data_IF_475983936165
#
_entry.id   IF_475983936165
#
_cell.length_a   1.000
_cell.length_b   1.000
_cell.length_c   1.000
_cell.angle_alpha   90.00
_cell.angle_beta   90.00
_cell.angle_gamma   90.00
#
_symmetry.space_group_name_H-M   'P 1'
#
loop_
_entity.id
_entity.type
_entity.pdbx_description
1 polymer ?
#
# COMPACT_ATOMS: atom_id res chain seq x y z
N UNK A 1 7.37 13.06 21.64
CA UNK A 1 7.19 12.66 20.40
C UNK A 1 8.39 11.42 20.11
N UNK A 2 9.41 12.46 19.63
CA UNK A 2 10.76 11.56 19.26
C UNK A 2 11.13 10.55 20.36
N UNK A 3 11.13 10.59 21.42
CA UNK A 3 11.35 9.45 22.60
C UNK A 3 10.97 8.05 22.20
N UNK A 4 9.12 8.53 21.88
CA UNK A 4 8.25 7.34 21.64
C UNK A 4 8.28 6.22 20.49
N UNK A 5 8.91 6.96 19.55
CA UNK A 5 9.19 6.50 18.29
C UNK A 5 9.62 5.58 18.01
N UNK A 6 10.92 5.51 18.47
CA UNK A 6 12.04 4.33 18.37
C UNK A 6 11.64 3.17 19.53
N UNK A 7 10.97 2.99 20.74
CA UNK A 7 10.26 2.03 20.81
C UNK A 7 9.19 1.83 20.52
N UNK A 8 8.50 2.10 20.26
CA UNK A 8 6.74 1.72 19.45
C UNK A 8 7.64 1.14 17.95
N UNK A 9 8.01 1.89 17.37
CA UNK A 9 9.01 1.06 16.07
C UNK A 9 9.66 -0.19 16.15
N UNK A 10 9.88 -0.24 17.30
CA UNK A 10 11.04 -1.99 17.52
C UNK A 10 9.91 -2.85 18.03
N UNK A 11 9.05 -2.72 19.34
CA UNK A 11 7.48 -3.14 18.80
C UNK A 11 6.78 -3.68 17.75
N UNK A 12 6.63 -2.94 16.95
CA UNK A 12 5.92 -2.87 15.47
C UNK A 12 6.54 -4.13 15.09
N UNK A 13 7.81 -3.97 14.72
CA UNK A 13 8.71 -4.62 13.72
C UNK A 13 9.07 -6.15 14.31
N UNK A 14 8.58 -6.06 15.30
CA UNK A 14 9.10 -7.76 16.60
C UNK A 14 8.09 -8.62 16.01
N UNK A 15 6.80 -7.71 15.40
CA UNK A 15 5.45 -8.96 15.51
C UNK A 15 5.92 -9.68 13.94
N UNK A 16 5.50 -10.94 14.00
CA UNK A 16 5.16 -11.56 13.21
C UNK A 16 4.84 -11.54 11.69
N UNK A 17 3.91 -10.89 11.90
CA UNK A 17 2.88 -10.20 10.31
C UNK A 17 3.48 -9.51 10.05
N UNK A 18 4.23 -8.32 10.79
CA UNK A 18 4.89 -7.46 9.67
C UNK A 18 6.16 -7.90 9.14
N UNK A 19 6.58 -8.92 10.07
CA UNK A 19 7.66 -9.45 9.32
C UNK A 19 7.72 -10.35 7.51
N UNK A 20 6.51 -10.75 7.91
CA UNK A 20 5.49 -11.65 6.93
C UNK A 20 5.03 -10.63 5.53
N UNK A 21 4.60 -9.28 6.09
CA UNK A 21 4.19 -8.52 5.25
C UNK A 21 5.34 -7.85 4.53
N UNK A 22 6.61 -7.55 5.20
CA UNK A 22 7.90 -7.56 4.46
C UNK A 22 8.82 -7.88 3.64
N UNK A 23 8.14 -9.66 3.84
CA UNK A 23 8.75 -10.88 2.98
C UNK A 23 8.14 -10.33 1.58
N UNK A 24 6.77 -10.03 1.47
CA UNK A 24 6.00 -9.75 0.11
C UNK A 24 6.58 -8.54 -0.73
N UNK A 25 8.02 -7.75 0.23
CA UNK A 25 8.92 -7.36 -0.90
C UNK A 25 9.93 -7.98 -2.08
N UNK A 26 9.94 -9.28 -1.67
CA UNK A 26 10.74 -10.03 -2.66
C UNK A 26 9.43 -10.78 -3.38
N UNK A 27 8.11 -10.42 -3.76
CA UNK A 27 7.89 -10.82 -4.72
C UNK A 27 7.99 -10.23 -6.41
N UNK A 28 9.24 -9.59 -6.67
CA UNK A 28 9.90 -9.25 -8.03
C UNK A 28 10.69 -10.65 -8.22
N UNK A 29 11.45 -11.33 -7.55
CA UNK A 29 12.40 -12.84 -7.69
C UNK A 29 11.14 -13.23 -8.10
N UNK A 30 10.19 -13.97 -7.81
CA UNK A 30 8.95 -14.68 -8.23
C UNK A 30 8.60 -14.53 -9.67
N UNK A 31 8.15 -13.24 -9.75
CA UNK A 31 7.92 -13.34 -11.50
C UNK A 31 9.14 -13.14 -12.08
N UNK A 32 10.14 -12.84 -11.81
CA UNK A 32 11.38 -12.87 -11.94
C UNK A 32 11.94 -14.87 -12.80
N UNK A 33 11.98 -15.34 -11.70
CA UNK A 33 11.70 -16.76 -11.94
C UNK A 33 10.76 -17.84 -12.69
N UNK A 34 9.91 -17.04 -13.00
CA UNK A 34 8.65 -17.17 -13.50
C UNK A 34 8.78 -16.92 -15.01
N UNK A 35 9.46 -15.64 -15.49
CA UNK A 35 9.76 -15.13 -16.19
C UNK A 35 10.93 -16.36 -17.52
N UNK A 36 11.74 -17.20 -16.26
CA UNK A 36 12.33 -17.77 -17.00
C UNK A 36 12.01 -18.68 -17.92
N UNK A 37 11.05 -19.07 -17.70
CA UNK A 37 9.96 -20.23 -18.20
C UNK A 37 8.90 -20.04 -19.58
N UNK A 38 9.08 -18.26 -19.81
CA UNK A 38 8.31 -18.05 -20.33
C UNK A 38 7.18 -17.28 -20.42
N UNK A 39 6.42 -17.37 -19.16
CA UNK A 39 5.71 -17.08 -18.71
C UNK A 39 4.45 -15.94 -18.38
N UNK A 40 4.12 -15.05 -18.66
CA UNK A 40 3.40 -13.84 -18.48
C UNK A 40 3.40 -12.38 -18.45
N UNK A 41 4.87 -12.19 -18.78
CA UNK A 41 4.93 -10.95 -18.36
C UNK A 41 5.10 -10.27 -19.93
N UNK A 42 5.46 -11.39 -21.21
CA UNK A 42 5.96 -11.05 -22.37
C UNK A 42 3.89 -10.73 -22.81
N UNK A 43 3.02 -10.68 -22.05
CA UNK A 43 1.67 -10.29 -22.55
C UNK A 43 1.45 -9.32 -22.15
N UNK A 44 2.21 -8.43 -21.53
CA UNK A 44 1.99 -6.87 -21.18
C UNK A 44 2.98 -5.89 -21.74
N UNK A 45 4.05 -6.67 -22.82
CA UNK A 45 4.47 -6.01 -23.94
C UNK A 45 3.50 -5.54 -25.15
N UNK A 46 2.25 -5.62 -25.49
CA UNK A 46 1.53 -4.80 -26.82
C UNK A 46 2.23 -3.83 -27.36
N UNK A 47 3.16 -4.16 -27.88
CA UNK A 47 4.24 -4.10 -29.06
C UNK A 47 5.52 -3.16 -28.75
N UNK A 48 5.31 -2.68 -27.36
CA UNK A 48 6.41 -1.54 -26.93
C UNK A 48 7.28 -2.12 -26.23
N UNK A 49 8.32 -2.15 -26.09
CA UNK A 49 9.53 -2.72 -24.93
C UNK A 49 9.29 -2.42 -23.52
N UNK A 50 9.53 -3.34 -22.98
CA UNK A 50 9.25 -3.03 -21.24
C UNK A 50 10.17 -2.15 -20.25
N UNK A 51 10.04 -1.25 -20.18
CA UNK A 51 10.98 -0.27 -19.54
C UNK A 51 10.92 -0.44 -18.06
N UNK A 52 11.85 -0.23 -17.52
CA UNK A 52 12.02 -0.36 -15.74
C UNK A 52 10.85 0.12 -14.96
N UNK A 53 10.62 1.69 -15.23
CA UNK A 53 9.33 2.21 -14.46
C UNK A 53 7.97 1.24 -14.86
N UNK A 54 7.49 0.52 -16.51
CA UNK A 54 6.77 -0.10 -16.59
C UNK A 54 6.80 -1.41 -15.95
N UNK A 55 7.83 -2.09 -15.83
CA UNK A 55 8.31 -3.59 -14.84
C UNK A 55 7.54 -2.91 -13.45
N UNK A 56 8.17 -1.78 -13.32
CA UNK A 56 7.70 -1.47 -11.74
C UNK A 56 6.29 -1.68 -11.79
N UNK A 57 5.82 -0.67 -12.34
CA UNK A 57 4.14 -0.40 -11.77
C UNK A 57 3.83 -1.94 -12.10
N UNK A 58 4.38 -2.77 -13.10
CA UNK A 58 3.41 -4.27 -13.29
C UNK A 58 3.41 -5.20 -11.94
N UNK A 59 4.57 -5.18 -11.45
CA UNK A 59 4.95 -5.70 -9.94
C UNK A 59 3.99 -5.09 -9.37
N UNK A 60 4.01 -3.79 -9.22
CA UNK A 60 3.02 -3.39 -7.93
C UNK A 60 1.78 -3.58 -8.26
N UNK A 61 0.81 -3.19 -9.40
CA UNK A 61 -0.26 -4.06 -9.77
C UNK A 61 -0.53 -5.44 -9.21
N UNK A 62 0.38 -6.29 -9.73
CA UNK A 62 0.06 -7.59 -9.41
C UNK A 62 0.22 -8.40 -8.26
N UNK A 63 0.85 -7.52 -7.65
CA UNK A 63 1.15 -7.64 -5.34
C UNK A 63 -0.02 -7.20 -5.66
N UNK A 64 -0.73 -6.08 -6.15
CA UNK A 64 -2.27 -5.89 -5.55
C UNK A 64 -3.29 -6.52 -5.89
N UNK A 65 -3.08 -6.83 -7.01
CA UNK A 65 -4.33 -7.83 -7.52
C UNK A 65 -4.06 -9.47 -6.66
N UNK A 66 -2.87 -9.63 -5.80
CA UNK A 66 -2.90 -10.92 -5.38
C UNK A 66 -3.36 -10.62 -4.18
N UNK A 67 -3.89 -9.64 -3.58
CA UNK A 67 -4.43 -9.44 -2.03
C UNK A 67 -4.16 -9.83 -1.09
N UNK A 68 -2.47 -10.87 -1.10
CA UNK A 68 -2.05 -10.82 0.32
C UNK A 68 -1.25 -10.20 0.93
N UNK A 69 -0.78 -8.99 -0.49
CA UNK A 69 0.23 -7.86 1.24
C UNK A 69 -0.75 -7.16 1.26
N UNK A 70 -2.22 -6.87 1.42
CA UNK A 70 -3.07 -6.13 1.57
C UNK A 70 -3.58 -6.46 3.07
N UNK A 71 -3.72 -8.05 2.81
CA UNK A 71 -4.55 -8.92 4.29
C UNK A 71 -3.45 -9.09 5.21
N UNK A 72 -2.29 -8.77 5.06
CA UNK A 72 -1.05 -9.14 6.19
C UNK A 72 -1.12 -7.53 6.36
N UNK A 73 -1.22 -6.00 5.57
CA UNK A 73 -1.41 -5.04 6.13
C UNK A 73 -2.25 -4.68 7.41
N UNK A 74 -3.44 -5.56 6.39
CA UNK A 74 -4.80 -4.92 7.73
C UNK A 74 -4.58 -6.32 8.57
N UNK A 75 -3.87 -7.01 8.38
CA UNK A 75 -3.63 -7.86 9.95
C UNK A 75 -2.68 -7.11 11.07
N UNK A 76 -1.87 -6.39 10.54
CA UNK A 76 -0.59 -5.52 10.94
C UNK A 76 -1.02 -4.80 11.57
N UNK A 77 -2.37 -3.98 10.70
CA UNK A 77 -2.36 -2.76 11.65
C UNK A 77 -3.36 -2.88 12.76
N UNK A 78 -4.37 -4.24 12.34
CA UNK A 78 -5.18 -4.57 13.80
C UNK A 78 -4.30 -5.38 14.60
N UNK A 79 -3.54 -5.76 14.30
CA UNK A 79 -2.47 -6.47 15.91
C UNK A 79 -1.67 -5.43 16.37
N UNK A 80 -1.56 -3.88 15.93
CA UNK A 80 -0.21 -2.62 15.95
C UNK A 80 -2.03 -2.24 17.35
N UNK A 81 -3.15 -2.11 17.36
CA UNK A 81 -4.37 -1.34 17.88
C UNK A 81 -5.11 -2.19 18.59
N UNK A 82 -5.52 -3.19 17.95
CA UNK A 82 -6.52 -4.16 19.11
C UNK A 82 -5.96 -4.74 20.29
N UNK A 83 -4.76 -5.75 19.52
CA UNK A 83 -4.13 -6.62 20.42
C UNK A 83 -3.26 -5.73 22.20
N UNK A 84 -3.12 -4.55 21.88
CA UNK A 84 -2.54 -3.62 22.64
C UNK A 84 -4.02 -2.90 23.42
N UNK A 85 -5.28 -2.98 22.64
CA UNK A 85 -6.15 -2.72 23.65
C UNK A 85 -6.93 -3.81 24.57
N UNK A 86 -7.14 -4.92 23.68
CA UNK A 86 -8.01 -6.04 24.69
C UNK A 86 -6.54 -6.43 25.58
N UNK A 87 -5.24 -6.46 25.35
CA UNK A 87 -4.37 -6.97 26.62
C UNK A 87 -4.18 -5.88 27.64
N UNK A 88 -4.69 -4.46 27.24
CA UNK A 88 -4.14 -3.47 28.40
C UNK A 88 -3.35 -3.14 28.68
N UNK A 89 -2.68 -3.54 27.64
CA UNK A 89 -0.93 -3.13 27.53
C UNK A 89 -0.86 -1.13 27.21
N UNK A 90 -2.34 -0.96 27.02
CA UNK A 90 -2.26 0.59 27.07
C UNK A 90 -2.04 1.32 28.34
N UNK A 91 -2.51 0.77 29.34
CA UNK A 91 -1.90 0.89 30.94
C UNK A 91 -0.93 1.72 31.01
N UNK A 92 0.33 1.06 30.15
CA UNK A 92 1.40 1.35 30.39
C UNK A 92 1.86 2.47 29.53
N UNK A 93 1.28 2.99 29.32
CA UNK A 93 1.36 4.78 28.34
C UNK A 93 0.27 5.78 29.34
N UNK A 94 -0.54 5.29 30.28
CA UNK A 94 -1.60 5.97 31.09
C UNK A 94 -0.35 7.34 30.87
N UNK A 95 0.56 7.37 31.52
CA UNK A 95 1.13 8.78 31.72
C UNK A 95 1.67 9.66 30.34
N UNK A 96 1.48 9.34 28.86
CA UNK A 96 1.05 9.72 27.43
C UNK A 96 -0.17 9.94 27.48
N UNK A 97 -0.30 11.18 27.07
CA UNK A 97 -1.92 11.78 26.23
C UNK A 97 -1.67 10.63 24.64
N UNK A 98 -3.82 10.24 24.85
CA UNK A 98 -4.18 9.58 23.75
C UNK A 98 -3.74 9.36 22.16
N UNK A 99 -3.64 11.05 22.02
CA UNK A 99 -3.27 11.46 20.53
C UNK A 99 -1.94 11.45 20.05
N UNK A 100 -1.14 10.99 21.06
CA UNK A 100 0.24 10.86 20.95
C UNK A 100 0.76 9.93 20.58
N UNK A 101 -0.20 8.62 21.21
CA UNK A 101 0.05 7.24 21.08
C UNK A 101 -0.01 6.83 19.73
N UNK A 102 -1.53 7.16 19.39
CA UNK A 102 -2.08 7.18 18.47
C UNK A 102 -1.51 7.58 16.99
N UNK A 103 -0.89 9.45 17.23
CA UNK A 103 0.13 9.36 16.06
C UNK A 103 1.46 8.85 15.79
N UNK A 104 1.84 8.55 16.46
CA UNK A 104 3.28 7.83 17.04
C UNK A 104 3.21 5.91 16.11
N UNK A 105 1.99 5.45 16.68
CA UNK A 105 1.47 4.15 15.59
C UNK A 105 1.32 4.33 14.62
N UNK A 106 0.36 5.20 13.98
CA UNK A 106 -0.20 5.87 12.33
C UNK A 106 1.53 6.20 12.05
N UNK A 107 2.33 6.67 12.05
CA UNK A 107 3.46 7.20 11.54
C UNK A 107 4.33 6.28 11.58
N UNK A 108 4.39 4.91 12.66
CA UNK A 108 5.58 4.06 12.60
C UNK A 108 4.98 2.72 11.17
N UNK A 109 3.33 2.60 11.20
CA UNK A 109 2.97 2.31 9.85
C UNK A 109 3.25 2.16 8.99
N UNK A 110 3.01 4.25 9.15
CA UNK A 110 3.24 4.83 7.49
C UNK A 110 5.02 4.20 6.92
N UNK A 111 5.98 4.22 7.94
CA UNK A 111 7.51 4.01 7.72
C UNK A 111 7.61 2.39 7.26
N UNK A 112 6.58 1.61 8.07
CA UNK A 112 6.81 0.36 7.33
C UNK A 112 6.64 0.16 6.34
N UNK A 113 5.12 0.80 5.35
CA UNK A 113 4.73 0.99 3.95
C UNK A 113 6.15 1.29 3.35
N UNK A 114 6.88 2.48 4.00
CA UNK A 114 7.41 3.42 2.98
C UNK A 114 9.09 1.82 3.00
N UNK A 115 8.99 1.00 3.79
CA UNK A 115 10.17 0.37 3.83
C UNK A 115 9.63 -0.62 2.58
N UNK A 116 8.24 -1.37 2.91
CA UNK A 116 7.66 -1.86 1.91
C UNK A 116 7.83 -1.73 0.15
N UNK A 117 7.96 -0.45 -0.20
CA UNK A 117 7.61 0.27 -1.28
C UNK A 117 9.08 0.57 -1.68
N UNK A 118 9.93 1.03 -0.89
CA UNK A 118 11.30 1.11 -1.34
C UNK A 118 12.16 -0.16 -1.41
N UNK A 119 11.66 -1.18 -0.86
CA UNK A 119 12.30 -2.98 -0.98
C UNK A 119 11.52 -3.28 -1.97
N UNK A 120 10.48 -3.11 -2.35
CA UNK A 120 9.72 -3.65 -3.69
C UNK A 120 10.41 -2.87 -5.05
N UNK A 121 10.78 -1.64 -4.60
CA UNK A 121 11.13 -1.08 -5.60
C UNK A 121 12.99 -1.41 -5.99
N UNK A 122 13.93 -1.72 -4.83
CA UNK A 122 15.06 -2.35 -5.07
C UNK A 122 14.74 -3.84 -5.56
N UNK A 123 14.46 -4.29 -4.89
CA UNK A 123 14.11 -5.73 -5.66
C UNK A 123 13.81 -5.65 -6.99
N UNK A 124 12.86 -4.70 -7.66
CA UNK A 124 12.27 -4.74 -8.93
C UNK A 124 13.69 -4.54 -9.89
N UNK A 125 13.98 -3.13 -9.17
CA UNK A 125 15.28 -2.98 -9.86
C UNK A 125 16.69 -4.11 -10.07
N UNK A 126 16.89 -4.51 -9.11
CA UNK A 126 17.80 -5.57 -9.20
C UNK A 126 17.02 -7.12 -10.40
N UNK A 127 15.81 -7.32 -10.29
CA UNK A 127 15.14 -8.28 -10.85
C UNK A 127 15.21 -7.79 -12.45
N UNK A 128 14.78 -6.51 -12.54
CA UNK A 128 15.14 -6.31 -14.26
C UNK A 128 16.30 -6.01 -15.22
N UNK A 129 17.25 -5.45 -14.11
CA UNK A 129 18.94 -5.23 -14.77
C UNK A 129 19.29 -6.86 -14.98
N UNK A 130 19.02 -7.54 -13.78
CA UNK A 130 20.28 -8.63 -13.75
C UNK A 130 19.71 -10.23 -14.70
N UNK A 131 17.74 -10.19 -14.38
CA UNK A 131 17.61 -11.36 -14.98
C UNK A 131 16.51 -10.98 -16.15
N UNK A 132 15.95 -9.83 -16.58
CA UNK A 132 15.06 -9.41 -17.26
C UNK A 132 15.53 -9.41 -18.68
N UNK A 133 16.88 -8.49 -18.51
CA UNK A 133 17.32 -7.57 -19.86
C UNK A 133 17.81 -8.83 -20.51
N UNK A 134 18.13 -10.07 -20.32
CA UNK A 134 18.81 -11.06 -21.90
C UNK A 134 17.09 -11.11 -22.52
N UNK A 135 15.79 -10.83 -22.18
CA UNK A 135 14.59 -11.23 -23.10
C UNK A 135 14.19 -10.28 -24.04
N UNK A 136 13.44 -10.31 -24.92
CA UNK A 136 13.67 -9.25 -26.60
C UNK A 136 12.72 -8.34 -26.16
N UNK A 137 11.87 -8.72 -24.96
CA UNK A 137 10.46 -7.83 -24.73
C UNK A 137 11.04 -6.73 -23.46
N UNK A 138 12.27 -7.01 -23.64
CA UNK A 138 12.66 -5.46 -22.40
C UNK A 138 13.27 -4.63 -23.30
N UNK A 139 13.48 -3.17 -23.19
CA UNK A 139 14.14 -1.92 -23.59
C UNK A 139 15.30 -2.17 -22.81
N UNK A 140 15.89 -2.38 -21.48
CA UNK A 140 16.59 -2.31 -21.05
C UNK A 140 16.90 -0.65 -20.39
N UNK A 141 16.05 0.38 -21.04
CA UNK A 141 15.86 1.83 -20.27
C UNK A 141 15.33 1.65 -19.10
N UNK A 142 15.43 2.99 -18.04
CA UNK A 142 15.01 3.35 -17.28
C UNK A 142 13.07 3.79 -17.27
N UNK A 143 13.97 4.96 -17.87
CA UNK A 143 12.15 5.33 -18.52
C UNK A 143 11.78 4.92 -19.85
N UNK A 144 10.09 4.54 -19.99
CA UNK A 144 9.60 4.44 -21.54
C UNK A 144 9.89 5.58 -22.24
N UNK A 145 9.51 5.43 -23.25
CA UNK A 145 10.23 5.98 -24.53
C UNK A 145 9.29 7.14 -24.47
N UNK A 146 7.61 7.25 -24.23
CA UNK A 146 7.27 8.48 -24.09
C UNK A 146 6.47 9.44 -23.13
N UNK A 147 7.03 10.46 -22.62
CA UNK A 147 6.24 11.24 -21.10
C UNK A 147 4.75 11.05 -20.95
N UNK A 148 4.15 10.77 -21.67
CA UNK A 148 2.85 10.70 -21.72
C UNK A 148 2.43 8.96 -20.78
N UNK A 149 3.23 8.27 -20.98
CA UNK A 149 3.38 6.53 -21.10
C UNK A 149 4.15 6.79 -19.68
N UNK A 150 4.89 7.40 -19.71
CA UNK A 150 5.70 7.41 -17.66
C UNK A 150 4.82 8.27 -17.09
N UNK A 151 3.82 9.06 -17.30
CA UNK A 151 3.11 9.89 -16.32
C UNK A 151 1.63 8.64 -16.03
N UNK A 152 1.39 7.90 -17.08
CA UNK A 152 0.40 6.96 -16.84
C UNK A 152 1.13 5.75 -15.67
N UNK A 153 2.28 4.92 -16.19
CA UNK A 153 2.60 4.80 -15.12
C UNK A 153 2.59 5.01 -13.84
N UNK A 154 3.43 6.39 -13.54
CA UNK A 154 3.57 6.56 -12.23
C UNK A 154 2.24 7.07 -11.57
N UNK A 155 1.18 7.47 -12.21
CA UNK A 155 0.05 8.07 -11.60
C UNK A 155 -0.67 6.04 -11.01
N UNK A 156 -0.53 5.46 -12.25
CA UNK A 156 -1.12 3.78 -11.48
C UNK A 156 -0.14 3.76 -9.85
N UNK A 157 1.06 3.87 -10.02
CA UNK A 157 1.78 3.40 -8.63
C UNK A 157 1.36 3.96 -7.46
N UNK A 158 1.36 5.40 -7.94
CA UNK A 158 1.05 6.29 -7.16
C UNK A 158 -1.03 5.97 -6.34
N UNK A 159 -1.65 5.82 -7.30
CA UNK A 159 -2.88 5.71 -6.97
C UNK A 159 -2.84 3.88 -5.77
N UNK A 160 -2.07 3.28 -6.04
CA UNK A 160 -1.87 2.17 -5.32
C UNK A 160 -1.80 2.39 -3.78
N UNK A 161 -0.55 3.40 -3.76
CA UNK A 161 0.51 3.74 -2.70
C UNK A 161 -0.78 4.22 -2.19
N UNK A 162 -1.71 5.43 -2.63
CA UNK A 162 -2.69 5.80 -1.62
C UNK A 162 -3.27 4.83 -0.70
N UNK A 163 -4.25 3.75 -2.00
CA UNK A 163 -4.77 2.82 -1.61
C UNK A 163 -4.33 2.04 -0.41
N UNK A 164 -2.89 1.93 -0.37
CA UNK A 164 -2.57 1.32 0.62
C UNK A 164 -2.41 2.83 2.26
N UNK A 165 -2.33 3.68 1.78
CA UNK A 165 -2.20 4.26 3.14
C UNK A 165 -3.84 4.47 3.92
N UNK A 166 -4.59 4.77 2.49
CA UNK A 166 -6.67 4.74 3.37
C UNK A 166 -6.38 3.59 3.88
N UNK A 167 -5.84 2.41 3.44
CA UNK A 167 -6.12 0.54 4.19
C UNK A 167 -5.59 0.90 5.39
N UNK A 168 -4.56 1.98 5.80
CA UNK A 168 -3.74 1.53 7.08
C UNK A 168 -4.67 2.43 7.99
N UNK A 169 -5.32 3.79 7.39
CA UNK A 169 -6.06 4.42 8.64
C UNK A 169 -7.74 4.19 9.29
N UNK A 170 -8.04 3.28 7.65
CA UNK A 170 -9.53 2.43 7.38
C UNK A 170 -9.30 1.55 8.86
N UNK A 171 -8.31 0.72 8.40
CA UNK A 171 -8.23 -0.63 9.53
C UNK A 171 -7.64 -0.44 11.14
N UNK A 172 -7.43 0.46 10.96
CA UNK A 172 -6.71 1.33 12.53
C UNK A 172 -8.42 2.12 13.14
N UNK A 173 -8.90 2.27 12.25
CA UNK A 173 -10.53 2.69 13.00
C UNK A 173 -11.09 2.06 13.19
N UNK A 174 -11.33 0.95 12.19
CA UNK A 174 -12.01 -0.27 12.72
C UNK A 174 -11.35 -1.10 13.91
N UNK A 175 -10.45 -1.17 14.13
CA UNK A 175 -9.59 -2.01 14.90
C UNK A 175 -9.89 -1.56 16.27
N UNK A 176 -10.47 -0.40 16.11
CA UNK A 176 -10.56 0.06 17.45
C UNK A 176 -12.05 -0.07 18.10
N UNK A 177 -12.92 0.03 17.08
CA UNK A 177 -14.30 -0.48 17.55
C UNK A 177 -14.53 -1.82 17.15
N UNK A 178 -14.33 -2.62 16.44
CA UNK A 178 -15.03 -3.55 15.91
C UNK A 178 -13.85 -4.97 16.16
N UNK A 179 -14.32 -5.97 16.13
CA UNK A 179 -13.75 -7.31 15.99
C UNK A 179 -12.46 -7.47 15.05
N UNK A 180 -11.45 -8.48 15.21
CA UNK A 180 -10.19 -8.75 14.17
C UNK A 180 -11.12 -9.22 12.67
N UNK A 181 -11.83 -9.96 12.67
CA UNK A 181 -12.28 -10.29 11.66
C UNK A 181 -12.43 -8.73 10.91
N UNK A 182 -13.64 -8.13 11.45
CA UNK A 182 -14.32 -6.78 10.71
C UNK A 182 -13.89 -5.98 10.31
N UNK A 183 -12.30 -5.73 10.96
CA UNK A 183 -11.03 -4.85 10.92
C UNK A 183 -10.19 -4.81 9.75
N UNK A 184 -10.07 -6.37 9.62
CA UNK A 184 -9.44 -6.81 8.79
C UNK A 184 -9.50 -7.29 7.69
N UNK A 185 -11.15 -7.54 7.15
CA UNK A 185 -12.49 -8.05 6.19
C UNK A 185 -12.38 -6.08 5.77
N UNK A 186 -12.66 -5.01 6.15
CA UNK A 186 -13.04 -3.90 6.02
C UNK A 186 -12.31 -3.57 5.29
N UNK A 187 -10.41 -3.45 5.26
CA UNK A 187 -9.24 -3.09 4.68
C UNK A 187 -9.22 -4.29 3.41
N UNK A 188 -9.77 -5.22 3.53
CA UNK A 188 -9.43 -6.34 2.05
C UNK A 188 -10.50 -5.84 1.03
N UNK A 189 -12.12 -5.73 2.03
CA UNK A 189 -13.04 -5.33 1.20
C UNK A 189 -12.67 -3.65 0.19
N UNK A 190 -12.31 -2.54 0.85
CA UNK A 190 -11.93 -1.33 0.63
C UNK A 190 -10.83 -1.98 -0.58
N UNK A 191 -10.06 -2.58 -0.67
CA UNK A 191 -9.06 -2.85 -1.73
C UNK A 191 -9.82 -3.47 -2.72
N UNK A 192 -10.38 -4.07 -2.59
CA UNK A 192 -11.27 -5.24 -3.79
C UNK A 192 -12.33 -3.79 -4.91
N UNK A 193 -12.88 -3.07 -3.86
CA UNK A 193 -13.84 -2.43 -4.27
C UNK A 193 -12.99 -1.41 -5.30
N UNK A 194 -11.62 -0.54 -4.55
CA UNK A 194 -11.34 0.05 -5.49
C UNK A 194 -10.33 -0.70 -7.09
N UNK A 195 -10.81 -2.27 -6.72
CA UNK A 195 -9.91 -2.56 -8.13
C UNK A 195 -11.36 -2.92 -8.87
N UNK A 196 -12.32 -3.30 -8.60
CA UNK A 196 -13.70 -3.02 -9.69
C UNK A 196 -14.18 -1.44 -9.61
N UNK A 197 -13.91 -0.38 -8.88
CA UNK A 197 -14.47 0.97 -8.84
C UNK A 197 -13.67 1.63 -10.36
N UNK A 198 -12.77 1.59 -11.40
CA UNK A 198 -12.67 2.62 -12.12
C UNK A 198 -13.93 1.47 -13.79
N UNK A 199 -14.03 0.27 -13.50
CA UNK A 199 -15.35 -0.70 -13.81
C UNK A 199 -16.04 -0.02 -14.37
N UNK A 200 -17.07 0.60 -13.06
CA UNK A 200 -17.90 1.29 -13.20
C UNK A 200 -18.28 2.94 -13.32
N UNK A 201 -19.44 3.05 -13.87
CA UNK A 201 -19.25 4.56 -14.32
C UNK A 201 -19.17 5.53 -13.28
N UNK A 202 -19.62 5.63 -12.17
CA UNK A 202 -20.01 6.45 -11.26
C UNK A 202 -18.49 5.85 -10.05
N UNK A 203 -18.17 4.82 -10.04
CA UNK A 203 -17.57 4.39 -8.91
C UNK A 203 -16.06 4.83 -9.25
N UNK A 204 -15.89 5.23 -10.65
CA UNK A 204 -14.14 5.54 -11.13
C UNK A 204 -13.91 7.11 -10.49
N UNK A 205 -14.99 7.62 -10.05
CA UNK A 205 -14.40 8.94 -9.20
C UNK A 205 -14.25 8.79 -7.74
N UNK A 206 -14.96 7.93 -6.95
CA UNK A 206 -14.67 7.52 -5.96
C UNK A 206 -13.62 7.36 -5.10
N UNK A 207 -12.97 6.65 -5.85
CA UNK A 207 -11.45 5.93 -5.40
C UNK A 207 -10.33 6.23 -5.93
N UNK A 208 -8.91 6.77 -5.53
CA UNK A 208 -7.81 6.97 -6.04
C UNK A 208 -7.67 6.17 -7.72
N UNK A 209 -7.65 4.65 -7.63
CA UNK A 209 -7.45 3.60 -9.17
C UNK A 209 -7.79 4.22 -9.78
N UNK A 210 -9.36 4.90 -10.15
CA UNK A 210 -10.19 4.98 -10.94
C UNK A 210 -9.46 6.29 -12.03
N UNK A 211 -9.17 7.47 -11.03
CA UNK A 211 -8.86 8.14 -11.83
C UNK A 211 -7.33 8.44 -12.44
N UNK A 212 -6.49 6.63 -12.02
CA UNK A 212 -5.38 6.12 -12.54
C UNK A 212 -5.91 6.03 -14.47
N UNK A 213 -7.12 5.22 -14.43
CA UNK A 213 -7.84 4.83 -15.76
C UNK A 213 -8.20 5.35 -16.53
N UNK A 214 -8.67 6.82 -15.83
CA UNK A 214 -9.72 7.99 -16.90
C UNK A 214 -9.26 8.60 -18.53
N UNK A 215 -7.60 7.51 -18.56
CA UNK A 215 -7.28 8.25 -20.03
C UNK A 215 -7.58 9.87 -20.28
N UNK A 216 -8.13 10.61 -19.07
CA UNK A 216 -8.36 12.51 -19.66
C UNK A 216 -6.81 12.81 -19.35
N UNK A 217 -6.51 14.13 -19.20
CA UNK A 217 -5.68 15.21 -18.96
C UNK A 217 -5.21 14.85 -17.81
N UNK A 218 -3.69 14.29 -17.74
CA UNK A 218 -2.83 13.85 -16.82
C UNK A 218 -2.64 14.71 -15.44
N UNK A 219 -3.21 16.13 -15.78
CA UNK A 219 -3.37 16.88 -14.64
C UNK A 219 -4.55 16.57 -13.85
N UNK A 220 -5.44 16.68 -14.52
CA UNK A 220 -6.89 16.70 -13.41
C UNK A 220 -6.92 15.44 -13.03
N UNK A 221 -6.49 14.04 -13.72
CA UNK A 221 -6.04 12.83 -12.80
C UNK A 221 -5.57 12.97 -11.91
N UNK A 222 -4.39 13.72 -11.63
CA UNK A 222 -3.44 13.74 -10.12
C UNK A 222 -4.28 14.83 -9.33
N UNK A 223 -4.80 15.50 -9.74
CA UNK A 223 -5.34 16.67 -8.73
C UNK A 223 -6.86 15.47 -8.27
N UNK A 224 -7.32 14.73 -8.61
CA UNK A 224 -8.56 13.95 -8.50
C UNK A 224 -8.16 13.19 -7.46
N UNK A 225 -7.02 12.41 -8.03
CA UNK A 225 -6.56 11.19 -6.68
C UNK A 225 -5.79 11.86 -5.58
N UNK A 226 -5.05 12.84 -5.87
CA UNK A 226 -4.85 13.80 -4.11
C UNK A 226 -6.15 14.48 -3.54
N UNK A 227 -7.04 14.44 -4.09
CA UNK A 227 -8.10 15.24 -3.44
C UNK A 227 -8.72 14.56 -2.63
N UNK A 228 -9.37 13.09 -3.60
CA UNK A 228 -10.47 11.96 -3.27
C UNK A 228 -9.32 11.00 -2.33
N UNK A 229 -7.80 10.88 -2.27
CA UNK A 229 -6.99 9.78 -1.03
C UNK A 229 -7.12 11.07 0.02
N UNK A 230 -6.81 12.64 -0.26
CA UNK A 230 -6.91 13.80 1.03
C UNK A 230 -8.15 13.23 1.49
N UNK A 231 -9.50 13.63 1.36
CA UNK A 231 -10.98 13.39 1.80
C UNK A 231 -10.75 11.73 2.69
N UNK A 232 -10.49 10.89 2.45
CA UNK A 232 -10.27 9.61 2.88
C UNK A 232 -9.11 9.34 3.81
N UNK A 233 -8.07 10.13 3.61
CA UNK A 233 -7.14 10.23 4.68
C UNK A 233 -7.53 11.18 5.88
N UNK A 234 -7.99 12.08 5.08
CA UNK A 234 -8.65 12.95 6.47
C UNK A 234 -9.74 12.52 7.79
N UNK A 235 -11.15 12.25 6.57
CA UNK A 235 -12.02 11.32 7.65
C UNK A 235 -11.60 10.32 8.40
N UNK A 236 -10.43 9.49 8.12
CA UNK A 236 -10.08 7.98 8.33
C UNK A 236 -9.75 8.49 9.23
N UNK A 237 -8.30 9.19 9.38
CA UNK A 237 -7.56 9.62 10.85
C UNK A 237 -8.18 10.48 11.83
N UNK A 238 -8.75 11.15 11.40
CA UNK A 238 -9.97 12.07 12.61
C UNK A 238 -10.96 11.17 13.13
N UNK A 239 -11.61 10.51 12.53
CA UNK A 239 -12.54 9.21 13.14
C UNK A 239 -11.52 8.65 13.87
N UNK A 240 -10.60 8.00 13.75
CA UNK A 240 -9.38 7.15 14.53
C UNK A 240 -8.94 7.56 16.02
N UNK A 241 -8.57 8.48 15.44
CA UNK A 241 -8.03 9.78 16.61
C UNK A 241 -9.19 9.87 17.41
N UNK A 242 -10.38 10.35 17.24
CA UNK A 242 -11.83 10.36 18.03
C UNK A 242 -11.77 8.94 18.56
N UNK A 243 -12.12 8.13 18.29
CA UNK A 243 -12.61 6.68 18.68
C UNK A 243 -11.35 6.38 19.55
N UNK A 244 -10.04 6.48 19.40
CA UNK A 244 -8.61 6.44 19.73
C UNK A 244 -8.73 7.04 21.49
N UNK A 245 -9.26 8.23 21.37
CA UNK A 245 -9.35 9.54 22.86
C UNK A 245 -10.30 8.77 23.54
N UNK A 246 -11.09 7.92 23.58
CA UNK A 246 -12.43 7.43 24.11
C UNK A 246 -12.43 6.27 24.76
N UNK A 247 -11.18 5.47 24.36
CA UNK A 247 -10.56 4.10 25.05
C UNK A 247 -10.34 4.60 26.52
N UNK A 248 -11.45 3.60 27.13
CA UNK A 248 -10.77 3.85 29.18
C UNK A 248 -9.81 2.53 28.86
N UNK A 249 -8.89 3.02 30.13
CA UNK A 249 -8.12 2.21 30.22
C UNK A 249 -8.27 1.04 31.02
#
# INVERSE_FOLDING_TARGET
MKELLKPVFRSILSKREIVLFLICMMYPLITALVSIFQAGIASYAEGEQISFIMFWQIIVHTQWQLTIPTLLLSYSVMSVFRNEISSKRLFLFKDIEKPLIFKAKIYNLMKILGIFIIGTFITSFICYYVFMLPHNYISGHFFPSSLQSLSHHLLIILARIAVYVIVILLVANLSIRYNVAASVLGGVLFMLFSNVAPQLSLGKFLFPTGYAELGSSTLFAVFGLIFVSGIYCCAFYYLGMRAFEKIEY
#
